data_IF_823323905168
#
_entry.id   IF_823323905168
#
_cell.length_a   1.000
_cell.length_b   1.000
_cell.length_c   1.000
_cell.angle_alpha   90.00
_cell.angle_beta   90.00
_cell.angle_gamma   90.00
#
_symmetry.space_group_name_H-M   'P 1'
#
loop_
_entity.id
_entity.type
_entity.pdbx_description
1 polymer ?
#
# COMPACT_ATOMS: atom_id res chain seq x y z
N UNK A 1 -13.47 39.49 -12.87
CA UNK A 1 -13.07 39.79 -12.06
C UNK A 1 -12.65 40.01 -10.67
N UNK A 2 -13.09 38.74 -10.07
CA UNK A 2 -11.29 38.71 -8.88
C UNK A 2 -11.03 37.04 -9.05
N UNK A 3 -9.97 36.74 -9.23
CA UNK A 3 -9.40 35.29 -9.44
C UNK A 3 -7.88 35.60 -8.60
N UNK A 4 -7.04 37.02 -8.59
CA UNK A 4 -6.06 37.11 -8.43
C UNK A 4 -4.93 36.85 -6.98
N UNK A 5 -6.19 36.56 -6.06
CA UNK A 5 -5.35 36.30 -4.34
C UNK A 5 -5.00 35.04 -4.26
N UNK A 6 -6.22 33.92 -4.80
CA UNK A 6 -5.51 32.39 -4.65
C UNK A 6 -4.28 31.88 -5.49
N UNK A 7 -3.55 32.70 -6.97
CA UNK A 7 -2.67 32.60 -7.20
C UNK A 7 -1.60 32.74 -6.56
N UNK A 8 -1.33 33.61 -5.38
CA UNK A 8 -0.83 34.51 -4.68
C UNK A 8 -0.17 33.61 -3.30
N UNK A 9 -0.71 32.88 -2.77
CA UNK A 9 -0.58 32.26 -1.44
C UNK A 9 0.03 31.33 -2.33
N UNK A 10 -0.41 30.17 -3.36
CA UNK A 10 0.64 28.44 -3.72
C UNK A 10 1.65 28.72 -4.42
N UNK A 11 1.78 29.90 -4.85
CA UNK A 11 3.32 30.35 -5.37
C UNK A 11 4.56 29.95 -4.56
N UNK A 12 4.52 29.17 -3.19
CA UNK A 12 5.30 29.08 -2.25
C UNK A 12 5.45 27.70 -2.30
N UNK A 13 5.42 27.04 -3.65
CA UNK A 13 5.17 25.70 -3.12
C UNK A 13 6.58 24.68 -3.16
N UNK A 14 7.42 25.10 -2.41
CA UNK A 14 8.48 24.95 -2.37
C UNK A 14 8.89 24.47 -0.67
N UNK A 15 7.97 24.70 0.14
CA UNK A 15 7.96 24.80 1.52
C UNK A 15 6.99 24.01 1.95
N UNK A 16 5.49 23.86 1.24
CA UNK A 16 4.75 23.07 1.50
C UNK A 16 4.95 21.73 1.27
N UNK A 17 6.09 21.04 0.64
CA UNK A 17 5.75 19.44 0.51
C UNK A 17 6.57 18.72 1.94
N UNK A 18 6.86 19.61 2.88
CA UNK A 18 7.83 18.89 4.22
C UNK A 18 6.96 18.98 5.47
N UNK A 19 5.27 19.65 5.16
CA UNK A 19 4.42 20.19 6.81
C UNK A 19 3.16 18.89 6.61
N UNK A 20 2.80 18.66 5.57
CA UNK A 20 1.96 17.46 5.32
C UNK A 20 2.19 16.03 5.82
N UNK A 21 2.25 16.33 7.35
CA UNK A 21 2.22 15.02 8.21
C UNK A 21 0.81 14.51 7.79
N UNK A 22 0.73 13.54 7.63
CA UNK A 22 -0.49 12.99 6.97
C UNK A 22 -1.91 12.59 8.20
N UNK A 23 -2.41 13.72 7.54
CA UNK A 23 -4.03 14.13 8.33
C UNK A 23 -4.94 13.50 8.04
N UNK A 24 -5.01 12.76 7.11
CA UNK A 24 -6.13 12.21 6.32
C UNK A 24 -6.50 11.04 6.87
N UNK A 25 -8.08 10.72 7.50
CA UNK A 25 -7.87 9.17 8.57
C UNK A 25 -7.98 8.35 7.75
N UNK A 26 -8.34 7.03 8.24
CA UNK A 26 -7.89 6.07 7.75
C UNK A 26 -9.61 5.42 7.51
N UNK A 27 -9.81 4.89 6.08
CA UNK A 27 -11.23 4.38 5.82
C UNK A 27 -11.18 3.11 5.43
N UNK A 28 -11.84 2.00 6.36
CA UNK A 28 -12.14 0.58 5.40
C UNK A 28 -13.04 0.86 4.13
N UNK A 29 -13.12 1.24 3.07
CA UNK A 29 -13.33 0.90 1.88
C UNK A 29 -13.99 -0.45 2.03
N UNK A 30 -15.26 -0.70 1.34
CA UNK A 30 -15.22 -1.99 1.00
C UNK A 30 -14.22 -2.75 0.13
N UNK A 31 -14.02 -2.46 -0.78
CA UNK A 31 -12.51 -2.75 -1.53
C UNK A 31 -11.59 -2.98 -0.66
N UNK A 32 -10.98 -2.48 0.43
CA UNK A 32 -9.90 -2.62 1.33
C UNK A 32 -10.80 -3.83 2.34
N UNK A 33 -11.74 -4.19 2.92
CA UNK A 33 -12.85 -5.26 3.82
C UNK A 33 -12.62 -6.26 2.97
N UNK A 34 -12.78 -6.14 1.61
CA UNK A 34 -12.75 -7.59 0.43
C UNK A 34 -11.10 -8.07 0.66
N UNK A 35 -10.50 -7.44 0.37
CA UNK A 35 -8.90 -7.30 -0.03
C UNK A 35 -8.44 -8.25 0.89
N UNK A 36 -8.81 -7.57 2.30
CA UNK A 36 -8.12 -8.37 3.87
C UNK A 36 -9.20 -9.33 3.95
N UNK A 37 -10.11 -9.91 3.86
CA UNK A 37 -10.48 -10.96 3.90
C UNK A 37 -10.11 -11.73 2.53
N UNK A 38 -9.63 -11.66 1.39
CA UNK A 38 -9.14 -12.53 0.73
C UNK A 38 -7.58 -12.91 1.23
N UNK A 39 -6.98 -12.03 1.81
CA UNK A 39 -5.47 -11.99 2.20
C UNK A 39 -5.69 -13.22 3.37
N UNK A 40 -6.94 -13.25 4.33
CA UNK A 40 -6.90 -13.77 5.67
C UNK A 40 -7.32 -15.55 5.01
N UNK A 41 -8.18 -15.56 4.06
CA UNK A 41 -8.36 -16.97 3.70
C UNK A 41 -7.05 -17.71 2.84
N UNK A 42 -6.22 -17.01 2.29
CA UNK A 42 -5.06 -17.60 1.45
C UNK A 42 -3.78 -17.77 2.46
N UNK A 43 -4.14 -17.03 3.82
CA UNK A 43 -3.60 -17.47 5.09
C UNK A 43 -3.98 -18.56 5.59
N UNK A 44 -5.11 -18.65 5.69
CA UNK A 44 -5.73 -19.35 5.95
C UNK A 44 -5.67 -21.26 5.89
N UNK A 45 -5.58 -21.16 3.90
CA UNK A 45 -5.41 -21.93 3.10
C UNK A 45 -3.61 -22.38 3.03
N UNK A 46 -3.04 -21.84 3.83
CA UNK A 46 -1.53 -21.97 3.38
C UNK A 46 -1.19 -21.93 2.13
N UNK A 47 -1.98 -20.49 1.16
CA UNK A 47 -1.07 -20.69 -0.25
C UNK A 47 -0.10 -20.21 0.08
N UNK A 48 0.51 -20.33 -1.37
CA UNK A 48 2.38 -19.99 -1.26
C UNK A 48 2.79 -18.78 -1.87
N UNK A 49 1.62 -18.60 -2.67
CA UNK A 49 1.76 -17.03 -3.59
C UNK A 49 0.06 -16.19 -3.31
N UNK A 50 0.26 -15.32 -2.93
CA UNK A 50 -0.80 -14.14 -2.74
C UNK A 50 -0.78 -12.90 -3.65
N UNK A 51 -1.00 -12.49 -5.11
CA UNK A 51 -1.32 -10.98 -5.44
C UNK A 51 -2.04 -10.25 -4.80
N UNK A 52 -1.21 -8.97 -4.30
CA UNK A 52 -2.48 -7.90 -4.51
C UNK A 52 -2.21 -7.28 -5.70
N UNK A 53 -2.94 -6.49 -6.44
CA UNK A 53 -3.10 -5.50 -7.77
C UNK A 53 -3.52 -4.34 -7.52
N UNK A 54 -3.38 -2.97 -8.31
CA UNK A 54 -4.12 -2.33 -8.09
C UNK A 54 -2.91 -0.66 -8.23
N UNK A 55 -4.09 0.13 -9.10
CA UNK A 55 -2.89 1.35 -9.03
C UNK A 55 -2.02 2.09 -8.16
N UNK A 56 -1.38 2.86 -9.26
CA UNK A 56 -0.88 3.72 -7.84
C UNK A 56 -1.60 4.35 -7.28
N UNK A 57 -1.15 4.55 -5.57
CA UNK A 57 -2.11 5.20 -4.70
C UNK A 57 -3.63 4.50 -4.37
N UNK A 58 -4.15 3.43 -4.97
CA UNK A 58 -4.80 2.49 -4.43
C UNK A 58 -5.00 2.24 -3.14
N UNK A 59 -3.69 2.49 -2.21
CA UNK A 59 -4.08 2.06 -0.75
C UNK A 59 -3.04 0.94 -0.97
N UNK A 60 -2.64 0.36 -1.40
CA UNK A 60 -1.74 -1.31 -1.14
C UNK A 60 -1.00 -1.29 -0.26
N UNK A 61 0.08 -0.12 -0.02
CA UNK A 61 0.81 0.01 1.05
C UNK A 61 0.18 -0.15 2.52
N UNK A 62 -0.89 0.91 2.53
CA UNK A 62 -1.59 1.47 3.92
C UNK A 62 -2.48 0.16 4.20
N UNK A 63 -2.91 -0.84 3.12
CA UNK A 63 -3.58 -2.38 3.31
C UNK A 63 -2.92 -3.44 3.94
N UNK A 64 -1.45 -3.31 3.37
CA UNK A 64 -0.89 -3.95 3.83
C UNK A 64 -0.05 -3.82 5.14
N UNK A 65 -0.06 -2.65 5.47
CA UNK A 65 0.97 -2.58 6.78
C UNK A 65 0.21 -2.76 7.87
N UNK A 66 -1.33 -2.30 7.57
CA UNK A 66 -2.42 -2.82 8.47
C UNK A 66 -2.24 -3.63 8.90
N UNK A 67 -2.99 -4.91 7.76
CA UNK A 67 -3.07 -6.31 7.91
C UNK A 67 -2.20 -6.90 8.19
N UNK A 68 -0.62 -6.59 8.15
CA UNK A 68 0.60 -6.89 8.69
C UNK A 68 0.80 -6.59 10.14
N UNK A 69 0.46 -5.68 10.47
CA UNK A 69 -0.18 -5.25 11.99
C UNK A 69 -0.30 -5.92 13.07
N UNK A 70 -1.66 -6.18 12.32
CA UNK A 70 -3.16 -7.17 12.86
C UNK A 70 -2.61 -8.83 12.67
N UNK A 71 -1.51 -9.46 12.18
CA UNK A 71 -1.43 -10.44 11.93
C UNK A 71 -0.34 -10.80 12.94
N UNK A 72 0.65 -9.58 13.03
CA UNK A 72 2.19 -9.60 14.05
C UNK A 72 1.17 -9.71 15.68
N UNK A 73 0.08 -8.88 15.89
CA UNK A 73 -0.48 -9.58 16.95
C UNK A 73 -1.21 -10.75 17.41
N UNK A 74 -1.75 -11.11 16.20
CA UNK A 74 -2.41 -12.46 16.43
C UNK A 74 -1.67 -13.65 16.51
N UNK A 75 -0.17 -13.52 16.12
CA UNK A 75 0.80 -13.92 16.73
C UNK A 75 1.66 -14.65 15.19
N UNK A 76 1.81 -14.60 14.06
CA UNK A 76 2.12 -15.19 12.91
C UNK A 76 3.50 -13.88 12.78
N UNK A 77 4.33 -15.12 12.23
CA UNK A 77 5.42 -14.07 12.13
C UNK A 77 5.68 -13.71 10.71
N UNK A 78 5.63 -12.53 10.92
CA UNK A 78 5.37 -11.43 9.55
C UNK A 78 7.00 -10.73 9.12
N UNK A 79 7.33 -11.39 7.94
CA UNK A 79 8.27 -10.20 7.08
C UNK A 79 7.65 -9.49 6.60
N UNK A 80 8.15 -7.60 6.42
CA UNK A 80 7.58 -6.75 5.13
C UNK A 80 8.77 -5.91 4.72
N UNK A 81 8.71 -6.09 3.61
CA UNK A 81 10.09 -5.78 2.44
C UNK A 81 9.23 -4.58 1.95
N UNK A 82 10.22 -4.00 1.96
CA UNK A 82 9.73 -2.25 0.84
C UNK A 82 10.40 -2.40 0.45
N UNK A 83 10.53 -2.61 -1.08
CA UNK A 83 11.69 -3.11 -2.08
C UNK A 83 11.97 -2.09 -3.34
N UNK A 84 12.16 -1.26 -3.20
CA UNK A 84 13.06 -0.34 -4.23
C UNK A 84 14.17 -0.73 -4.37
N UNK A 85 14.75 -1.80 -5.67
CA UNK A 85 15.94 -2.21 -6.34
C UNK A 85 17.01 -2.39 -5.12
N UNK A 86 16.52 -3.74 -4.96
CA UNK A 86 17.72 -4.06 -3.52
C UNK A 86 18.42 -5.26 -4.81
N UNK A 87 19.74 -5.34 -4.55
CA UNK A 87 20.27 -6.45 -4.88
C UNK A 87 20.08 -7.76 -3.98
N UNK A 88 20.22 -8.98 -4.40
CA UNK A 88 20.15 -10.15 -4.27
C UNK A 88 21.02 -10.64 -2.28
N UNK A 89 21.80 -9.95 -2.27
CA UNK A 89 22.36 -9.58 -0.70
C UNK A 89 21.40 -8.86 0.42
N UNK A 90 21.42 -7.81 -0.59
CA UNK A 90 20.47 -6.82 0.58
C UNK A 90 18.96 -7.48 0.83
N UNK A 91 18.45 -8.14 0.15
CA UNK A 91 17.14 -8.64 0.41
C UNK A 91 17.29 -9.65 1.27
N UNK A 92 18.37 -10.78 0.74
CA UNK A 92 18.04 -12.03 1.65
C UNK A 92 18.33 -11.44 3.00
N UNK A 93 19.18 -10.42 3.27
CA UNK A 93 20.30 -9.57 4.59
C UNK A 93 18.71 -9.15 5.30
N UNK A 94 17.95 -8.57 4.71
CA UNK A 94 16.86 -8.14 5.76
C UNK A 94 16.29 -9.32 6.08
N UNK A 95 15.84 -9.62 4.92
CA UNK A 95 14.83 -11.48 5.00
C UNK A 95 15.45 -12.33 6.40
N UNK A 96 16.66 -12.02 6.42
CA UNK A 96 16.91 -13.14 7.48
C UNK A 96 17.22 -12.08 8.87
N UNK A 97 17.07 -10.88 8.85
CA UNK A 97 17.45 -10.29 10.00
C UNK A 97 15.58 -10.27 10.62
N UNK A 98 14.44 -10.05 9.49
CA UNK A 98 13.48 -10.00 9.94
C UNK A 98 12.98 -11.30 10.63
N UNK A 99 13.41 -12.44 10.06
CA UNK A 99 12.66 -13.48 10.23
C UNK A 99 13.88 -13.96 11.48
N UNK A 100 14.57 -13.31 12.07
CA UNK A 100 15.77 -13.51 13.44
C UNK A 100 16.16 -14.70 12.96
N UNK A 101 16.76 -15.09 11.79
CA UNK A 101 18.11 -15.94 11.49
C UNK A 101 19.38 -15.43 12.21
N UNK A 102 19.94 -16.74 12.55
CA UNK A 102 21.34 -16.38 13.00
C UNK A 102 22.11 -16.62 12.04
N UNK A 103 22.55 -14.92 11.85
CA UNK A 103 23.49 -14.21 10.91
C UNK A 103 24.49 -13.53 11.04
N UNK A 104 25.74 -13.52 10.85
CA UNK A 104 26.93 -12.84 11.15
C UNK A 104 26.78 -11.22 9.89
N UNK A 105 27.27 -10.36 10.33
CA UNK A 105 27.64 -8.95 10.07
C UNK A 105 28.23 -9.59 8.75
N UNK A 106 28.94 -10.47 8.24
CA UNK A 106 29.51 -10.87 7.02
C UNK A 106 29.93 -12.03 6.47
N UNK A 107 27.83 -12.55 5.91
CA UNK A 107 27.61 -13.31 5.64
C UNK A 107 27.44 -13.25 3.82
N UNK A 108 27.51 -13.94 3.60
CA UNK A 108 27.68 -14.49 1.71
C UNK A 108 25.96 -15.05 1.90
N UNK A 109 25.28 -14.74 0.43
CA UNK A 109 24.16 -14.85 -0.28
C UNK A 109 23.78 -16.73 0.25
N UNK A 110 24.28 -17.15 0.06
CA UNK A 110 24.62 -19.02 0.31
C UNK A 110 24.26 -19.34 1.94
N UNK A 111 24.96 -18.47 2.55
CA UNK A 111 25.15 -18.71 3.81
C UNK A 111 23.87 -17.81 4.88
N UNK A 112 23.37 -16.81 4.08
CA UNK A 112 22.01 -15.99 4.34
C UNK A 112 20.79 -17.22 4.20
N UNK A 113 20.82 -17.40 2.68
CA UNK A 113 19.48 -18.87 2.26
C UNK A 113 19.92 -19.99 3.00
N UNK A 114 20.95 -19.90 3.41
CA UNK A 114 21.16 -21.28 4.43
C UNK A 114 19.89 -21.01 5.66
N UNK A 115 20.93 -20.11 6.20
CA UNK A 115 20.17 -19.70 7.92
C UNK A 115 18.15 -19.27 7.57
N UNK A 116 18.05 -18.86 6.57
CA UNK A 116 16.71 -18.56 6.16
C UNK A 116 15.99 -19.75 6.49
N UNK A 117 16.36 -20.86 5.62
CA UNK A 117 16.11 -21.99 5.15
C UNK A 117 15.58 -22.98 6.63
N UNK A 118 16.56 -22.64 7.58
CA UNK A 118 16.77 -23.04 8.42
C UNK A 118 15.42 -22.62 9.38
N UNK A 119 15.52 -21.31 9.62
CA UNK A 119 14.73 -20.95 10.70
C UNK A 119 13.08 -21.27 10.24
N UNK A 120 12.79 -20.59 8.81
CA UNK A 120 11.45 -21.07 8.21
C UNK A 120 11.37 -22.76 8.62
N UNK A 121 12.08 -23.51 8.45
CA UNK A 121 12.14 -25.31 9.05
C UNK A 121 11.80 -25.12 10.93
N UNK A 122 12.26 -24.18 11.87
CA UNK A 122 12.10 -24.25 12.92
C UNK A 122 10.54 -23.59 13.13
N UNK A 123 10.02 -22.41 12.60
CA UNK A 123 8.60 -22.22 12.43
C UNK A 123 7.79 -22.94 12.68
N UNK A 124 7.40 -23.87 11.05
CA UNK A 124 7.24 -24.88 11.13
C UNK A 124 6.61 -25.61 11.94
N UNK A 125 7.78 -26.49 12.43
CA UNK A 125 7.99 -27.19 13.97
C UNK A 125 7.28 -27.19 14.88
N UNK A 126 7.44 -25.33 15.15
CA UNK A 126 7.06 -24.30 16.04
C UNK A 126 5.09 -24.69 15.74
N UNK A 127 4.51 -25.13 14.72
CA UNK A 127 3.48 -24.71 14.02
C UNK A 127 2.70 -23.06 13.87
N UNK A 128 4.21 -22.35 13.89
CA UNK A 128 3.83 -20.67 13.46
C UNK A 128 3.39 -20.44 12.01
N UNK A 129 2.53 -19.60 12.02
CA UNK A 129 2.55 -19.08 10.28
C UNK A 129 3.55 -18.03 10.28
N UNK A 130 4.13 -18.51 8.88
CA UNK A 130 4.72 -17.08 8.40
C UNK A 130 4.77 -16.65 7.38
N UNK A 131 4.56 -15.23 7.01
CA UNK A 131 4.16 -14.74 6.10
C UNK A 131 5.13 -13.65 5.66
N UNK A 132 5.43 -13.65 4.32
CA UNK A 132 6.73 -12.73 3.66
C UNK A 132 5.58 -11.65 2.65
N UNK A 133 5.25 -10.41 3.10
CA UNK A 133 5.03 -9.79 2.23
C UNK A 133 6.33 -8.40 1.59
N UNK A 134 5.88 -8.66 0.07
CA UNK A 134 6.98 -7.84 -0.54
C UNK A 134 6.33 -6.93 -1.26
N UNK A 135 6.30 -5.61 -1.24
CA UNK A 135 5.74 -4.69 -1.57
C UNK A 135 6.43 -3.56 -3.20
N UNK A 136 5.82 -3.53 -4.11
CA UNK A 136 6.49 -2.76 -5.23
C UNK A 136 7.53 -3.98 -5.83
N UNK A 137 6.86 -5.24 -6.13
CA UNK A 137 7.12 -6.28 -6.76
C UNK A 137 7.85 -6.03 -8.42
N UNK A 138 7.21 -5.01 -8.57
CA UNK A 138 7.34 -4.78 -10.21
C UNK A 138 8.19 -3.91 -10.38
N UNK A 139 9.61 -3.00 -9.24
CA UNK A 139 10.83 -2.72 -8.79
C UNK A 139 11.94 -3.72 -8.64
N UNK A 140 11.83 -4.75 -7.95
CA UNK A 140 12.75 -5.76 -8.16
C UNK A 140 13.88 -6.10 -9.25
N UNK A 141 14.83 -6.58 -8.70
CA UNK A 141 15.91 -7.16 -9.44
C UNK A 141 15.83 -9.15 -9.67
N UNK A 142 16.19 -8.69 -10.84
CA UNK A 142 15.68 -10.35 -12.03
C UNK A 142 16.26 -11.81 -10.74
N UNK A 143 17.20 -11.04 -10.14
CA UNK A 143 17.72 -12.24 -9.09
C UNK A 143 17.12 -12.39 -7.93
N UNK A 144 16.15 -10.99 -7.46
CA UNK A 144 15.77 -10.82 -6.77
C UNK A 144 14.08 -11.92 -6.99
N UNK A 145 13.86 -11.61 -7.80
CA UNK A 145 12.88 -12.30 -7.91
C UNK A 145 13.05 -14.15 -8.34
N UNK A 146 14.00 -14.51 -8.69
CA UNK A 146 14.46 -15.34 -8.69
C UNK A 146 14.41 -16.60 -7.20
N UNK A 147 14.89 -15.38 -6.26
CA UNK A 147 14.72 -15.88 -4.74
C UNK A 147 13.32 -16.08 -4.06
N UNK A 148 12.39 -15.30 -4.81
CA UNK A 148 10.56 -15.09 -4.34
C UNK A 148 10.67 -16.60 -5.03
N UNK A 149 10.82 -16.90 -6.65
CA UNK A 149 10.09 -18.06 -7.13
C UNK A 149 10.98 -19.40 -6.55
N UNK A 150 12.11 -18.87 -5.71
CA UNK A 150 12.63 -20.68 -4.96
C UNK A 150 11.46 -19.94 -3.59
N UNK A 151 11.26 -19.24 -2.98
CA UNK A 151 10.37 -19.31 -1.77
C UNK A 151 8.83 -20.09 -1.72
N UNK A 152 8.47 -19.47 -2.93
CA UNK A 152 7.09 -19.87 -3.36
C UNK A 152 7.28 -21.37 -3.57
N UNK A 153 8.10 -22.32 -4.05
CA UNK A 153 8.56 -23.49 -4.47
C UNK A 153 9.13 -24.38 -3.02
N UNK A 154 9.50 -23.89 -1.93
CA UNK A 154 9.77 -24.44 -0.58
C UNK A 154 8.75 -25.11 -0.23
N UNK A 155 7.32 -24.39 -0.64
CA UNK A 155 6.08 -24.54 -0.10
C UNK A 155 5.99 -26.37 -0.70
N UNK A 156 6.16 -26.94 -1.87
CA UNK A 156 5.60 -27.96 -2.63
C UNK A 156 6.65 -29.29 -1.35
N UNK A 157 7.02 -29.07 -0.52
CA UNK A 157 7.52 -30.51 0.61
C UNK A 157 7.08 -30.64 1.89
N UNK A 158 6.05 -29.30 2.71
CA UNK A 158 5.53 -29.26 3.84
C UNK A 158 6.29 -29.05 4.98
N UNK A 159 7.72 -28.87 4.77
CA UNK A 159 9.16 -28.76 5.65
C UNK A 159 9.34 -27.68 5.77
N UNK A 160 9.15 -26.64 4.76
CA UNK A 160 9.31 -24.91 5.18
C UNK A 160 7.89 -24.30 4.39
N UNK A 161 7.15 -23.63 5.15
CA UNK A 161 5.80 -22.98 4.57
C UNK A 161 5.59 -21.44 5.01
N UNK A 162 5.76 -20.71 4.21
CA UNK A 162 6.12 -18.82 4.47
C UNK A 162 4.71 -18.73 3.08
N UNK A 163 3.62 -18.43 3.56
CA UNK A 163 2.93 -17.47 2.42
C UNK A 163 3.67 -16.52 1.93
N UNK A 164 3.53 -16.29 0.66
CA UNK A 164 4.27 -15.10 -0.21
C UNK A 164 3.03 -13.80 -0.49
N UNK A 165 2.58 -12.67 0.12
CA UNK A 165 2.03 -11.34 -0.39
C UNK A 165 2.88 -10.59 -1.44
N UNK A 166 2.82 -10.88 -2.43
CA UNK A 166 3.41 -9.85 -3.48
C UNK A 166 2.31 -8.65 -3.78
N UNK A 167 2.24 -7.31 -3.59
CA UNK A 167 2.17 -6.26 -4.27
C UNK A 167 2.51 -5.90 -5.06
N UNK A 168 1.85 -5.46 -6.43
CA UNK A 168 2.37 -4.45 -7.33
C UNK A 168 1.07 -3.58 -8.08
N UNK A 169 1.95 -3.18 -8.92
CA UNK A 169 0.67 -2.16 -9.77
C UNK A 169 0.18 -3.37 -10.55
N UNK A 170 -0.90 -2.55 -11.05
CA UNK A 170 -2.38 -3.39 -12.23
C UNK A 170 -1.71 -2.70 -13.30
N UNK A 171 -0.65 -1.73 -13.62
CA UNK A 171 -0.28 -1.58 -14.91
C UNK A 171 1.05 -2.68 -15.23
N UNK A 172 1.82 -3.00 -14.32
CA UNK A 172 2.85 -3.87 -14.50
C UNK A 172 2.78 -5.39 -14.11
N UNK A 173 1.54 -5.54 -13.79
CA UNK A 173 0.95 -7.02 -13.66
C UNK A 173 0.96 -8.15 -14.81
N UNK A 174 1.22 -7.44 -15.96
CA UNK A 174 1.59 -8.41 -17.16
C UNK A 174 3.03 -8.05 -17.83
N UNK A 175 3.67 -7.24 -17.32
CA UNK A 175 5.28 -7.33 -17.41
C UNK A 175 6.15 -7.97 -16.47
N UNK A 176 5.63 -7.65 -15.37
CA UNK A 176 6.32 -8.53 -13.88
C UNK A 176 6.14 -9.92 -13.92
N UNK A 177 7.44 -10.75 -13.26
CA UNK A 177 7.66 -12.47 -13.97
C UNK A 177 6.54 -13.21 -13.34
N UNK A 178 6.23 -13.10 -15.22
CA UNK A 178 5.19 -14.88 -15.43
C UNK A 178 5.12 -15.93 -14.84
N UNK A 179 6.08 -16.49 -14.49
CA UNK A 179 6.32 -17.58 -13.70
C UNK A 179 5.88 -17.19 -12.12
N UNK A 180 6.20 -16.26 -11.46
CA UNK A 180 5.46 -16.15 -9.91
C UNK A 180 4.34 -15.70 -10.26
N UNK A 181 3.50 -14.86 -11.34
CA UNK A 181 2.45 -15.01 -11.92
C UNK A 181 1.13 -16.20 -11.84
N UNK A 182 1.71 -17.48 -12.52
CA UNK A 182 1.57 -18.22 -12.74
C UNK A 182 1.38 -19.20 -11.70
N UNK A 183 2.35 -18.92 -10.43
CA UNK A 183 2.93 -19.99 -9.09
C UNK A 183 1.64 -19.14 -8.36
N UNK A 184 0.78 -17.99 -8.39
CA UNK A 184 -0.42 -17.44 -7.66
C UNK A 184 -1.39 -18.11 -7.38
N UNK A 185 -1.52 -18.39 -6.34
CA UNK A 185 -2.72 -19.54 -5.56
C UNK A 185 -4.01 -18.46 -5.59
N UNK A 186 -4.08 -17.19 -5.17
CA UNK A 186 -4.52 -15.96 -5.17
C UNK A 186 -4.04 -14.87 -5.71
N UNK A 187 -5.15 -14.19 -6.36
CA UNK A 187 -4.60 -12.84 -7.18
C UNK A 187 -6.27 -11.67 -6.46
N UNK A 188 -5.96 -10.66 -6.17
CA UNK A 188 -7.04 -9.60 -5.29
C UNK A 188 -6.58 -8.31 -6.15
N UNK A 189 -7.48 -7.82 -6.25
CA UNK A 189 -7.53 -6.74 -7.22
C UNK A 189 -8.08 -5.70 -5.90
N UNK A 190 -7.59 -4.59 -5.63
CA UNK A 190 -8.16 -3.12 -5.01
C UNK A 190 -8.21 -2.29 -6.01
N UNK A 191 -9.49 -2.40 -6.10
CA UNK A 191 -10.31 -1.28 -7.07
C UNK A 191 -10.35 -0.22 -6.29
N UNK A 192 -10.28 1.04 -7.35
CA UNK A 192 -10.61 2.36 -6.93
C UNK A 192 -12.03 1.99 -6.32
N UNK A 193 -12.13 3.39 -5.44
CA UNK A 193 -13.47 3.83 -4.79
C UNK A 193 -14.37 4.33 -5.68
N UNK A 194 -15.26 3.93 -5.72
CA UNK A 194 -16.86 4.48 -6.48
C UNK A 194 -17.10 5.66 -5.53
N UNK A 195 -18.35 6.32 -6.35
CA UNK A 195 -18.67 7.58 -5.63
C UNK A 195 -19.57 7.72 -4.64
N UNK A 196 -20.01 6.74 -4.11
CA UNK A 196 -20.32 6.21 -2.56
C UNK A 196 -18.94 6.21 -1.61
N UNK A 197 -18.19 5.41 -2.01
CA UNK A 197 -16.89 5.28 -1.21
C UNK A 197 -16.16 6.81 -0.83
N UNK A 198 -16.38 7.30 -1.95
CA UNK A 198 -15.51 8.85 -2.12
C UNK A 198 -16.30 9.54 -1.19
N UNK A 199 -17.81 9.68 -1.23
CA UNK A 199 -18.80 10.53 -0.46
C UNK A 199 -18.49 9.88 0.86
N UNK A 200 -18.47 8.82 1.57
CA UNK A 200 -18.32 7.88 2.67
C UNK A 200 -16.70 8.81 3.41
N UNK A 201 -15.83 8.45 2.63
CA UNK A 201 -14.63 9.06 2.84
C UNK A 201 -14.75 10.42 3.14
N UNK A 202 -15.23 11.21 2.45
CA UNK A 202 -15.05 12.58 2.53
C UNK A 202 -16.27 13.04 3.99
N UNK A 203 -16.76 12.26 4.25
CA UNK A 203 -17.60 12.27 5.75
C UNK A 203 -16.41 11.90 6.65
N UNK A 204 -15.72 10.95 6.98
CA UNK A 204 -14.95 10.18 8.02
C UNK A 204 -13.93 11.47 8.03
N UNK A 205 -13.38 12.79 6.88
CA UNK A 205 -12.37 13.24 6.75
C UNK A 205 -12.92 14.59 7.03
N UNK A 206 -13.83 15.02 6.81
CA UNK A 206 -14.70 16.54 7.55
C UNK A 206 -14.84 15.87 9.03
N UNK A 207 -15.10 14.44 9.78
CA UNK A 207 -15.50 14.01 11.13
C UNK A 207 -14.27 14.55 12.05
N UNK A 208 -12.89 14.31 10.94
CA UNK A 208 -11.47 14.02 11.76
C UNK A 208 -10.72 15.46 11.88
N UNK A 209 -11.65 16.61 10.93
CA UNK A 209 -11.34 17.54 10.94
C UNK A 209 -12.16 18.91 11.31
N UNK A 210 -12.81 18.96 12.28
CA UNK A 210 -14.14 19.69 12.78
C UNK A 210 -13.83 21.34 12.63
N UNK A 211 -12.70 21.52 13.07
CA UNK A 211 -12.47 23.46 13.02
C UNK A 211 -12.33 23.48 11.68
N UNK A 212 -11.79 23.18 10.48
CA UNK A 212 -11.83 23.03 9.18
C UNK A 212 -13.42 23.78 8.57
N UNK A 213 -14.78 22.84 8.93
CA UNK A 213 -15.26 23.15 8.50
C UNK A 213 -15.92 23.27 6.88
N UNK A 214 -15.46 22.37 6.46
CA UNK A 214 -14.87 22.23 5.06
C UNK A 214 -16.58 21.84 4.75
N UNK A 215 -17.29 22.43 3.98
CA UNK A 215 -18.45 22.17 3.07
C UNK A 215 -18.31 21.56 1.60
N UNK A 216 -18.42 20.31 1.48
CA UNK A 216 -18.64 19.74 0.12
C UNK A 216 -19.71 19.42 -0.56
N UNK A 217 -20.94 20.08 -0.61
CA UNK A 217 -21.64 20.14 -2.02
C UNK A 217 -22.02 18.45 -2.89
N UNK A 218 -22.77 17.65 -3.23
CA UNK A 218 -23.14 16.94 -3.99
C UNK A 218 -21.98 17.16 -5.35
N UNK A 219 -22.07 18.30 -5.99
CA UNK A 219 -21.24 18.71 -7.08
C UNK A 219 -19.76 18.36 -6.70
N UNK A 220 -19.66 19.08 -5.79
CA UNK A 220 -17.79 19.08 -5.45
C UNK A 220 -17.37 17.82 -5.47
N UNK A 221 -17.94 16.74 -4.37
CA UNK A 221 -17.87 15.17 -4.36
C UNK A 221 -17.96 14.78 -5.38
N UNK A 222 -18.94 14.97 -6.39
CA UNK A 222 -18.73 14.66 -8.01
C UNK A 222 -17.37 14.57 -8.61
N UNK A 223 -17.20 15.82 -8.41
CA UNK A 223 -15.74 16.40 -9.10
C UNK A 223 -14.62 15.89 -8.43
N UNK A 224 -14.38 15.76 -6.92
CA UNK A 224 -13.30 15.08 -6.41
C UNK A 224 -13.64 13.24 -6.84
N UNK A 225 -14.32 12.98 -6.90
CA UNK A 225 -14.84 11.60 -7.42
C UNK A 225 -14.10 11.28 -9.18
N UNK A 226 -14.54 12.37 -10.05
CA UNK A 226 -14.04 12.55 -11.34
C UNK A 226 -12.60 12.60 -11.59
N UNK A 227 -12.15 13.62 -10.74
CA UNK A 227 -10.55 13.95 -10.69
C UNK A 227 -9.45 13.17 -10.26
N UNK A 228 -10.43 12.32 -9.16
CA UNK A 228 -9.22 11.41 -8.42
C UNK A 228 -9.36 10.36 -9.14
N UNK A 229 -10.24 9.49 -9.72
CA UNK A 229 -10.39 8.39 -10.53
C UNK A 229 -10.83 7.09 -9.40
N UNK A 230 -11.39 8.06 -8.41
CA UNK A 230 -11.89 7.29 -7.27
C UNK A 230 -10.47 6.77 -6.46
N UNK A 231 -8.95 7.05 -6.62
CA UNK A 231 -7.99 7.15 -5.77
C UNK A 231 -7.75 7.52 -4.71
N UNK A 232 -7.66 6.97 -3.73
CA UNK A 232 -7.79 7.30 -2.28
C UNK A 232 -6.86 8.36 -2.00
N UNK A 233 -5.20 7.92 -2.54
CA UNK A 233 -4.28 8.94 -2.78
C UNK A 233 -4.32 10.30 -2.97
N UNK A 234 -5.15 10.27 -4.02
CA UNK A 234 -5.90 11.82 -5.15
C UNK A 234 -6.53 12.47 -4.31
N UNK A 235 -7.82 11.82 -3.96
CA UNK A 235 -8.92 12.03 -2.54
C UNK A 235 -8.58 12.82 -1.60
N UNK A 236 -7.52 12.32 -1.10
CA UNK A 236 -7.03 13.18 0.28
C UNK A 236 -6.12 13.93 -0.43
N UNK A 237 -5.46 14.11 -1.29
CA UNK A 237 -4.62 15.46 -1.60
C UNK A 237 -5.54 16.46 -1.78
N UNK A 238 -6.82 16.15 -2.91
CA UNK A 238 -7.87 17.10 -3.31
C UNK A 238 -8.22 18.03 -1.79
N UNK A 239 -8.55 16.72 -0.87
CA UNK A 239 -9.35 17.64 0.75
C UNK A 239 -8.48 18.00 1.26
N UNK A 240 -7.07 17.76 1.45
CA UNK A 240 -6.04 18.62 2.26
C UNK A 240 -5.80 19.83 1.60
N UNK A 241 -5.81 20.16 0.46
CA UNK A 241 -5.48 21.08 -0.70
C UNK A 241 -6.90 22.30 -0.70
N UNK A 242 -8.22 21.51 -0.66
CA UNK A 242 -9.64 22.28 -0.50
C UNK A 242 -8.93 22.74 1.08
N UNK A 243 -8.96 22.35 2.03
CA UNK A 243 -8.75 22.68 3.58
C UNK A 243 -7.77 23.66 3.48
N UNK A 244 -7.17 23.61 2.87
CA UNK A 244 -5.42 24.69 3.13
C UNK A 244 -6.49 26.19 2.25
N UNK A 245 -7.02 25.86 1.14
CA UNK A 245 -7.52 26.92 -0.13
C UNK A 245 -9.06 28.09 1.13
N UNK A 246 -9.56 27.13 1.52
CA UNK A 246 -10.51 27.60 2.66
C UNK A 246 -9.93 28.47 4.01
N UNK A 247 -9.11 28.06 4.84
CA UNK A 247 -8.67 28.85 5.25
C UNK A 247 -8.00 30.12 5.17
N UNK A 248 -7.31 29.60 3.19
CA UNK A 248 -6.62 31.07 2.74
C UNK A 248 -8.05 32.19 2.05
N UNK A 249 -9.23 31.69 1.64
CA UNK A 249 -10.36 32.37 1.45
C UNK A 249 -11.48 32.84 2.34
N UNK A 250 -11.10 32.42 3.77
CA UNK A 250 -12.30 32.68 4.61
C UNK A 250 -13.59 31.77 4.36
N UNK A 251 -13.58 31.35 3.56
CA UNK A 251 -14.41 30.31 3.50
C UNK A 251 -15.14 28.80 3.24
N UNK A 252 -15.54 28.59 3.92
CA UNK A 252 -15.86 26.95 3.84
C UNK A 252 -16.31 26.34 2.90
N UNK A 253 -16.68 26.56 1.65
CA UNK A 253 -17.39 25.88 1.01
C UNK A 253 -16.38 25.51 -0.09
N UNK A 254 -16.20 24.31 -0.70
CA UNK A 254 -15.23 23.72 -1.62
C UNK A 254 -16.95 23.53 -2.86
N UNK A 255 -16.23 24.33 -4.07
CA UNK A 255 -17.21 24.33 -4.64
C UNK A 255 -15.74 23.58 -6.31
N UNK A 256 -16.99 22.58 -7.40
CA UNK A 256 -16.18 22.04 -8.37
C UNK A 256 -15.21 23.25 -9.05
N UNK A 257 -15.18 24.38 -9.18
CA UNK A 257 -14.44 24.73 -9.54
C UNK A 257 -13.62 25.17 -8.99
N UNK A 258 -13.10 24.65 -7.72
CA UNK A 258 -12.38 24.66 -6.64
C UNK A 258 -11.64 23.51 -6.30
N UNK A 259 -11.90 22.48 -6.74
CA UNK A 259 -11.99 21.22 -7.07
C UNK A 259 -10.64 21.24 -8.51
N UNK A 260 -11.35 21.83 -9.90
CA UNK A 260 -10.77 22.33 -10.56
C UNK A 260 -9.32 22.74 -10.78
N UNK A 261 -9.12 24.12 -10.31
CA UNK A 261 -7.81 24.26 -9.67
C UNK A 261 -7.43 23.81 -9.28
N UNK A 262 -7.08 22.90 -8.13
CA UNK A 262 -6.61 22.33 -7.82
C UNK A 262 -6.23 21.09 -8.51
N UNK A 263 -6.71 20.49 -9.33
CA UNK A 263 -6.73 19.47 -10.46
C UNK A 263 -5.47 20.03 -11.47
N UNK A 264 -5.70 21.14 -11.68
CA UNK A 264 -4.65 21.85 -12.62
C UNK A 264 -3.29 22.41 -12.23
N UNK A 265 -3.46 21.89 -10.73
CA UNK A 265 -1.98 22.10 -10.04
C UNK A 265 -1.41 21.31 -9.85
N UNK A 266 -1.65 19.81 -9.70
CA UNK A 266 -1.23 18.98 -9.32
C UNK A 266 -1.09 17.15 -10.19
N UNK A 267 -2.18 17.64 -11.32
CA UNK A 267 -1.75 16.49 -12.40
C UNK A 267 -1.73 17.11 -13.33
#
# INVERSE_FOLDING_TARGET
>A
MPCAPMLALVRNASSLRMIVATMSPFFESPAYQEAVARLEYALERRDRVAILTGAIGSGKTTLLEKWTTQQRRRGAIVVYLQTPGTFEHDFLWDLAIQLQANVGLATTPPELWFAIREQLAAFVLEQRSVVIVVDHVEEIARETADILLTLARLHCGGQTSATLVLAVDSQDLASFDTRLTKLADLKIELEAWDAGDVAAYTEAYQAAHPETKLELDSAAIEAVSRYSGGLPRVISQILDLSRLATEASQSPAVTPETVEAIREELL
#
